data_IF_237634074300
#
_entry.id   IF_237634074300
#
_cell.length_a   1.000
_cell.length_b   1.000
_cell.length_c   1.000
_cell.angle_alpha   90.00
_cell.angle_beta   90.00
_cell.angle_gamma   90.00
#
_symmetry.space_group_name_H-M   'P 1'
#
loop_
_entity.id
_entity.type
_entity.pdbx_description
1 polymer ?
#
# COMPACT_ATOMS: atom_id res chain seq x y z
N UNK A 1 -4.45 -5.81 22.27
CA UNK A 1 -3.78 -5.53 22.15
C UNK A 1 -3.82 -4.17 21.39
N UNK A 2 -3.11 -2.65 21.35
CA UNK A 2 -3.45 -1.62 20.47
C UNK A 2 -3.14 -2.00 19.04
N UNK A 3 -3.97 -1.58 18.14
CA UNK A 3 -3.19 -1.68 16.36
C UNK A 3 -1.88 -1.32 16.20
N UNK A 4 -1.40 -0.35 16.95
CA UNK A 4 -0.05 -0.26 16.57
C UNK A 4 1.03 -1.75 17.11
N UNK A 5 0.43 -1.99 18.50
CA UNK A 5 1.38 -2.92 18.89
C UNK A 5 0.91 -4.39 17.92
N UNK A 6 -0.03 -4.19 17.70
CA UNK A 6 0.40 -5.83 16.80
C UNK A 6 0.53 -5.44 15.49
N UNK A 7 0.58 -4.27 14.57
CA UNK A 7 1.45 -4.29 13.34
C UNK A 7 3.01 -4.00 13.71
N UNK A 8 3.49 -3.72 15.00
CA UNK A 8 4.82 -3.90 15.29
C UNK A 8 5.19 -4.95 15.64
N UNK A 9 4.52 -6.07 15.93
CA UNK A 9 4.79 -7.66 16.31
C UNK A 9 4.29 -8.12 14.73
N UNK A 10 3.95 -7.91 13.95
CA UNK A 10 4.12 -8.12 12.63
C UNK A 10 5.41 -8.34 11.88
N UNK A 11 5.61 -6.59 11.97
CA UNK A 11 6.59 -6.55 11.43
C UNK A 11 7.92 -7.11 11.75
N UNK A 12 8.17 -7.32 13.13
CA UNK A 12 9.16 -8.32 13.60
C UNK A 12 9.24 -9.88 13.84
N UNK A 13 8.10 -10.15 13.46
CA UNK A 13 7.70 -11.44 13.46
C UNK A 13 8.68 -12.65 12.50
N UNK A 14 9.48 -11.75 11.24
CA UNK A 14 10.19 -12.20 10.19
C UNK A 14 9.15 -13.76 9.52
N UNK A 15 9.95 -14.53 9.56
CA UNK A 15 9.12 -15.75 8.77
C UNK A 15 8.03 -16.12 9.89
N UNK A 16 7.23 -15.43 10.59
CA UNK A 16 6.56 -16.18 11.52
C UNK A 16 5.30 -14.32 10.89
N UNK A 17 6.15 -13.99 10.01
CA UNK A 17 4.59 -12.36 9.55
C UNK A 17 3.31 -13.17 9.04
N UNK A 18 3.84 -13.99 7.85
CA UNK A 18 2.55 -14.39 7.24
C UNK A 18 1.65 -14.90 7.66
N UNK A 19 1.71 -15.85 9.01
CA UNK A 19 0.95 -16.44 9.54
C UNK A 19 0.15 -15.25 10.18
N UNK A 20 0.76 -14.63 10.89
CA UNK A 20 0.19 -13.74 11.69
C UNK A 20 -0.65 -12.48 11.24
N UNK A 21 -0.12 -11.90 9.79
CA UNK A 21 -0.90 -10.95 8.85
C UNK A 21 -2.25 -12.11 8.53
N UNK A 22 -2.38 -13.05 8.41
CA UNK A 22 -3.23 -14.24 7.54
C UNK A 22 -4.46 -14.02 8.82
N UNK A 23 -3.94 -14.41 9.92
CA UNK A 23 -5.31 -14.51 11.19
C UNK A 23 -5.38 -13.33 11.79
N UNK A 24 -4.48 -11.74 11.28
CA UNK A 24 -5.16 -10.43 11.58
C UNK A 24 -6.45 -10.17 11.05
N UNK A 25 -6.82 -9.30 11.79
CA UNK A 25 -8.32 -8.58 11.32
C UNK A 25 -8.11 -6.75 11.68
N UNK A 26 -6.74 -6.60 11.06
CA UNK A 26 -6.52 -5.39 10.55
C UNK A 26 -7.15 -4.93 8.99
N UNK A 27 -7.41 -3.46 9.61
CA UNK A 27 -8.19 -3.27 7.33
C UNK A 27 -7.64 -3.60 6.49
N UNK A 28 -8.34 -3.75 5.25
CA UNK A 28 -7.73 -4.07 4.09
C UNK A 28 -6.43 -3.60 3.89
N UNK A 29 -6.65 -2.28 3.79
CA UNK A 29 -5.51 -1.38 3.24
C UNK A 29 -4.39 -1.56 4.02
N UNK A 30 -4.56 -1.72 5.19
CA UNK A 30 -3.47 -1.40 6.42
C UNK A 30 -2.81 -2.90 6.13
N UNK A 31 -3.19 -3.99 5.75
CA UNK A 31 -3.07 -5.69 5.50
C UNK A 31 -2.44 -5.25 4.42
N UNK A 32 -2.48 -4.55 3.09
CA UNK A 32 -1.71 -4.64 2.40
C UNK A 32 -0.31 -4.17 2.09
N UNK A 33 -0.40 -3.00 2.91
CA UNK A 33 0.62 -2.43 3.02
C UNK A 33 1.82 -2.89 3.50
N UNK A 34 1.53 -3.62 4.85
CA UNK A 34 2.00 -4.68 5.35
C UNK A 34 2.80 -6.11 4.67
N UNK A 35 2.06 -6.79 4.12
CA UNK A 35 1.91 -7.82 3.33
C UNK A 35 3.15 -7.84 2.12
N UNK A 36 2.80 -6.02 1.46
CA UNK A 36 4.08 -5.83 0.79
C UNK A 36 5.11 -5.31 1.73
N UNK A 37 5.04 -5.12 2.68
CA UNK A 37 6.16 -4.82 3.67
C UNK A 37 7.06 -5.79 3.39
N UNK A 38 6.08 -6.81 4.55
CA UNK A 38 7.32 -8.25 4.62
C UNK A 38 7.05 -8.82 3.48
N UNK A 39 7.29 -8.58 1.82
CA UNK A 39 7.47 -9.04 0.87
C UNK A 39 6.67 -10.12 -0.07
N UNK A 40 5.51 -10.16 0.56
CA UNK A 40 4.10 -11.27 0.28
C UNK A 40 3.09 -10.60 -0.79
N UNK A 41 4.23 -10.56 -1.67
CA UNK A 41 3.37 -9.72 -3.08
C UNK A 41 2.07 -10.08 -3.66
N UNK A 42 1.89 -11.60 -3.72
CA UNK A 42 0.77 -12.18 -4.02
C UNK A 42 -0.26 -11.95 -2.98
N UNK A 43 0.07 -11.81 -2.08
CA UNK A 43 -0.82 -11.44 -0.87
C UNK A 43 -1.59 -9.87 -1.16
N UNK A 44 -0.44 -9.74 -0.90
CA UNK A 44 -0.49 -7.38 -1.20
C UNK A 44 -1.52 -7.56 -2.30
N UNK A 45 -1.31 -8.40 -3.44
CA UNK A 45 -2.38 -8.08 -4.54
C UNK A 45 -3.65 -8.77 -4.11
N UNK A 46 -3.60 -9.78 -3.84
CA UNK A 46 -4.97 -9.99 -3.71
C UNK A 46 -5.75 -9.51 -2.44
N UNK A 47 -5.18 -8.99 -1.60
CA UNK A 47 -6.66 -8.00 -0.58
C UNK A 47 -6.70 -6.65 -1.43
N UNK A 48 -5.82 -6.00 -2.34
CA UNK A 48 -5.84 -4.74 -2.74
C UNK A 48 -7.10 -4.59 -3.74
N UNK A 49 -7.07 -6.05 -4.59
CA UNK A 49 -7.56 -6.58 -5.74
C UNK A 49 -9.27 -6.32 -5.09
N UNK A 50 -9.76 -6.82 -3.92
CA UNK A 50 -11.02 -7.01 -2.98
C UNK A 50 -10.95 -5.65 -2.56
N UNK A 51 -10.27 -4.82 -2.32
CA UNK A 51 -10.03 -3.54 -1.78
C UNK A 51 -11.06 -2.56 -3.01
N UNK A 52 -12.36 -2.53 -3.48
CA UNK A 52 -12.78 -1.47 -4.62
C UNK A 52 -13.12 -0.36 -3.84
N UNK A 53 -11.81 0.45 -3.82
CA UNK A 53 -11.91 1.92 -3.21
C UNK A 53 -10.73 3.03 -3.89
N UNK A 54 -11.14 4.26 -4.01
CA UNK A 54 -9.45 4.95 -4.26
C UNK A 54 -8.03 4.24 -3.16
N UNK A 55 -8.27 4.11 -2.56
CA UNK A 55 -6.92 3.18 -1.21
C UNK A 55 -6.84 1.85 -2.01
N UNK A 56 -7.86 0.94 -1.84
CA UNK A 56 -7.32 -0.48 -2.69
C UNK A 56 -6.57 -0.06 -4.34
N UNK A 57 -6.79 0.74 -5.23
CA UNK A 57 -6.98 1.58 -6.43
C UNK A 57 -5.18 1.70 -6.35
N UNK A 58 -4.87 2.73 -5.15
CA UNK A 58 -3.46 3.13 -4.80
C UNK A 58 -2.39 2.32 -4.30
N UNK A 59 -2.85 1.06 -3.87
CA UNK A 59 -1.89 -0.12 -3.71
C UNK A 59 -1.40 -0.86 -4.42
N UNK A 60 -2.75 -1.26 -5.79
CA UNK A 60 -2.67 -2.21 -6.65
C UNK A 60 -1.43 -1.14 -8.07
N UNK A 61 -1.41 0.52 -7.92
CA UNK A 61 -0.90 1.10 -8.55
C UNK A 61 0.95 0.90 -8.08
N UNK A 62 0.89 1.29 -6.87
CA UNK A 62 2.20 1.10 -6.25
C UNK A 62 2.94 -0.32 -6.52
N UNK A 63 2.69 -1.35 -6.43
CA UNK A 63 2.69 -2.60 -6.29
C UNK A 63 2.60 -2.85 -8.08
N UNK A 64 2.13 -2.48 -8.82
CA UNK A 64 2.34 -2.95 -10.21
C UNK A 64 3.50 -2.17 -10.78
N UNK A 65 3.57 -0.66 -10.32
CA UNK A 65 5.06 0.25 -10.04
C UNK A 65 6.26 -0.18 -9.32
N UNK A 66 6.17 -1.26 -8.86
CA UNK A 66 7.23 -2.02 -7.92
C UNK A 66 7.77 -3.40 -9.00
N UNK A 67 6.46 -3.50 -10.02
CA UNK A 67 6.76 -4.49 -11.59
C UNK A 67 7.28 -3.63 -12.55
N UNK A 68 7.40 -4.14 -13.62
CA UNK A 68 8.12 -4.11 -14.64
C UNK A 68 6.56 -3.69 -15.64
N UNK A 69 5.80 -3.19 -15.18
CA UNK A 69 4.17 -2.96 -15.38
C UNK A 69 3.43 -1.71 -15.42
N UNK A 70 4.43 -0.78 -16.09
CA UNK A 70 3.78 0.73 -16.47
C UNK A 70 2.58 0.73 -16.54
N UNK A 71 2.10 0.14 -18.09
CA UNK A 71 0.18 0.30 -18.11
C UNK A 71 -0.45 -0.26 -17.01
N UNK A 72 -0.36 -1.16 -16.30
CA UNK A 72 -1.22 -1.32 -15.17
C UNK A 72 -1.09 -0.17 -14.13
N UNK A 73 0.12 -0.08 -13.80
CA UNK A 73 0.02 0.99 -13.22
C UNK A 73 -0.15 2.27 -13.74
N UNK A 74 -0.34 2.89 -14.44
CA UNK A 74 -0.79 3.89 -15.04
C UNK A 74 -2.64 3.79 -14.93
N UNK A 75 -2.70 2.60 -15.47
CA UNK A 75 -4.54 2.06 -15.43
C UNK A 75 -4.92 2.40 -13.65
N UNK A 76 -4.20 1.85 -12.81
CA UNK A 76 -4.41 2.16 -11.52
C UNK A 76 -4.50 3.20 -10.46
N UNK A 77 -3.11 3.71 -11.12
CA UNK A 77 -3.06 5.02 -10.41
C UNK A 77 -4.64 6.17 -11.11
N UNK A 78 -4.91 6.10 -12.56
CA UNK A 78 -6.11 7.31 -13.04
C UNK A 78 -7.35 6.46 -12.23
N UNK A 79 -7.18 5.38 -11.39
CA UNK A 79 -8.84 5.05 -10.72
C UNK A 79 -8.59 5.99 -9.05
N UNK A 80 -7.19 6.70 -8.52
CA UNK A 80 -7.25 6.93 -7.47
C UNK A 80 -7.89 8.09 -6.88
N UNK A 81 -8.08 8.85 -7.70
CA UNK A 81 -9.02 10.00 -8.17
C UNK A 81 -8.10 10.93 -7.03
N UNK A 82 -8.74 12.03 -6.23
CA UNK A 82 -7.99 12.88 -5.29
C UNK A 82 -7.34 12.65 -3.96
N UNK A 83 -7.16 11.23 -3.86
CA UNK A 83 -6.92 10.65 -2.45
C UNK A 83 -6.20 11.72 -1.94
N UNK A 84 -6.12 12.07 -0.71
CA UNK A 84 -5.66 12.84 0.46
C UNK A 84 -4.01 12.83 0.29
N UNK A 85 -3.46 11.51 -0.13
CA UNK A 85 -2.13 11.04 -0.03
C UNK A 85 -1.24 11.85 -0.96
N UNK A 86 -2.14 11.73 -2.01
CA UNK A 86 -1.50 12.63 -3.20
C UNK A 86 -1.02 14.02 -2.97
N UNK A 87 -2.23 14.42 -2.23
CA UNK A 87 -1.70 15.66 -1.49
C UNK A 87 -0.68 16.47 -0.93
N UNK A 88 -0.18 14.97 -0.47
CA UNK A 88 0.83 15.58 0.40
C UNK A 88 2.43 14.92 0.06
N UNK A 89 2.34 14.53 -1.23
CA UNK A 89 3.21 14.13 -2.14
C UNK A 89 3.89 15.39 -3.21
N UNK A 90 3.00 16.80 -3.12
CA UNK A 90 2.80 17.77 -3.54
C UNK A 90 3.25 17.68 -5.11
N UNK A 91 3.20 19.00 -5.59
CA UNK A 91 2.31 19.39 -7.22
C UNK A 91 2.82 18.46 -8.16
N UNK A 92 3.70 17.48 -8.39
CA UNK A 92 3.96 16.97 -9.66
C UNK A 92 3.95 15.08 -9.26
N UNK A 93 2.61 15.27 -8.64
CA UNK A 93 1.87 13.97 -8.48
C UNK A 93 1.10 13.54 -9.30
N UNK A 94 1.57 13.44 -10.76
CA UNK A 94 1.25 13.13 -12.00
C UNK A 94 1.46 11.20 -12.44
N UNK A 95 1.08 10.62 -13.34
CA UNK A 95 1.40 9.15 -13.85
C UNK A 95 2.97 9.19 -14.58
N UNK A 96 3.48 10.19 -15.14
CA UNK A 96 4.91 10.28 -15.52
C UNK A 96 6.20 10.10 -14.09
N UNK A 97 5.53 11.17 -13.22
CA UNK A 97 6.40 11.51 -11.82
C UNK A 97 5.92 10.16 -10.86
N UNK A 98 4.98 9.74 -11.01
CA UNK A 98 4.73 8.39 -10.16
C UNK A 98 5.10 7.33 -10.62
N UNK A 99 5.28 7.04 -11.80
CA UNK A 99 6.21 5.51 -12.64
C UNK A 99 7.45 5.81 -12.39
N UNK A 100 7.98 7.19 -12.08
CA UNK A 100 9.54 7.23 -12.21
C UNK A 100 10.05 8.20 -11.10
N UNK A 101 8.83 7.67 -9.82
CA UNK A 101 9.55 7.75 -8.61
C UNK A 101 10.88 7.28 -7.68
N UNK A 102 11.84 7.84 -7.29
CA UNK A 102 12.86 7.74 -6.90
C UNK A 102 12.81 6.86 -5.73
N UNK A 103 13.18 5.94 -5.32
CA UNK A 103 13.24 5.42 -4.02
C UNK A 103 12.76 5.59 -3.18
N UNK A 104 13.05 6.73 -2.92
CA UNK A 104 13.09 7.48 -1.36
C UNK A 104 11.38 7.87 -1.53
N UNK A 105 11.02 8.61 -2.61
CA UNK A 105 9.90 9.12 -2.84
C UNK A 105 8.33 7.54 -2.85
N UNK A 106 9.26 6.69 -3.06
CA UNK A 106 8.29 5.09 -3.31
C UNK A 106 7.89 4.64 -1.94
N UNK A 107 8.96 4.81 -1.16
CA UNK A 107 8.88 4.93 0.19
C UNK A 107 8.16 5.19 1.08
N UNK A 108 8.59 6.66 0.52
CA UNK A 108 7.66 7.81 1.61
C UNK A 108 5.92 7.49 1.40
N UNK A 109 6.07 7.42 0.47
CA UNK A 109 4.43 7.31 -0.76
C UNK A 109 3.81 6.08 0.05
N UNK A 110 4.27 4.77 0.08
CA UNK A 110 3.63 3.75 0.56
C UNK A 110 3.99 4.47 2.15
N UNK A 111 4.70 4.56 2.66
CA UNK A 111 3.99 4.77 4.57
C UNK A 111 3.31 5.78 4.37
N UNK A 112 2.79 6.77 3.88
CA UNK A 112 1.75 8.18 4.01
C UNK A 112 0.71 7.11 3.44
N UNK A 113 0.49 6.78 2.57
CA UNK A 113 -0.78 5.46 2.17
C UNK A 113 -1.23 4.63 3.88
N UNK A 114 -0.14 4.02 4.02
CA UNK A 114 0.01 3.13 5.21
C UNK A 114 -1.04 3.64 6.15
N UNK A 115 -0.31 5.10 6.78
CA UNK A 115 -0.42 5.91 8.09
C UNK A 115 -2.22 6.07 7.72
N UNK A 116 -2.26 6.75 6.39
CA UNK A 116 -3.24 7.26 5.98
C UNK A 116 -4.52 5.75 6.28
N UNK A 117 -4.47 4.53 5.42
CA UNK A 117 -4.66 3.24 6.38
C UNK A 117 -5.29 2.94 7.71
N UNK A 118 -4.20 3.03 8.30
CA UNK A 118 -4.39 2.67 9.97
C UNK A 118 -4.87 4.32 10.30
N UNK A 119 -5.30 5.22 10.01
CA UNK A 119 -5.73 6.31 10.95
C UNK A 119 -7.50 6.64 10.55
N UNK A 120 -7.49 5.96 9.14
CA UNK A 120 -9.26 5.81 8.75
C UNK A 120 -9.82 4.34 8.79
N UNK A 121 -8.67 3.41 9.31
CA UNK A 121 -9.50 1.81 9.43
C UNK A 121 -9.98 1.34 8.07
N UNK A 122 -9.12 1.74 6.84
CA UNK A 122 -9.12 1.33 5.51
C UNK A 122 -8.34 0.08 5.26
#
# INVERSE_FOLDING_TARGET
MSPEAEIAAILDAGAGAQALLAASQLPPGVRTGLWLRCGFWAEAHNVAQDLHTPTGSYWHAILHRAEPDEFNAGYWFRKIGSHPVIQQMADRWDLNAFTHASPAQREREAQLLLDFCISNFV
#
